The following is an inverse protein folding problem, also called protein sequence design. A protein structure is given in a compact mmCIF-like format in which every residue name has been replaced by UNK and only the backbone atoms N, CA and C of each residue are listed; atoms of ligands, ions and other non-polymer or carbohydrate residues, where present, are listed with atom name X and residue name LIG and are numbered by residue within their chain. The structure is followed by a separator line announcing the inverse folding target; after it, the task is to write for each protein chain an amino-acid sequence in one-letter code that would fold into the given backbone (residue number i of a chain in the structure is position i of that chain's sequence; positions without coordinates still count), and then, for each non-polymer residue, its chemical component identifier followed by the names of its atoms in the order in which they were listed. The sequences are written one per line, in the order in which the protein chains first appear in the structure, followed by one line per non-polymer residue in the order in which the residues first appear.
data_IF_713667928835
#
_entry.id   IF_713667928835
#
_cell.length_a   1.000
_cell.length_b   1.000
_cell.length_c   1.000
_cell.angle_alpha   90.00
_cell.angle_beta   90.00
_cell.angle_gamma   90.00
#
_symmetry.space_group_name_H-M   'P 1'
#
loop_
_entity.id
_entity.type
_entity.pdbx_description
1 polymer ?
#
# COMPACT_ATOMS: atom_id res chain seq x y z
N UNK A 1 19.85 -3.32 -22.59
CA UNK A 1 21.06 -2.94 -21.80
C UNK A 1 21.99 -3.31 -22.44
N UNK A 2 23.28 -2.46 -22.36
CA UNK A 2 24.54 -2.99 -22.89
C UNK A 2 24.88 -3.30 -21.62
N UNK A 3 25.66 -5.24 -22.34
CA UNK A 3 26.27 -5.56 -20.82
C UNK A 3 27.13 -5.08 -20.02
N UNK A 4 27.73 -5.03 -18.76
CA UNK A 4 28.58 -4.22 -18.31
C UNK A 4 29.83 -5.19 -18.81
N UNK A 5 31.26 -3.87 -18.53
CA UNK A 5 32.15 -3.98 -19.31
C UNK A 5 33.69 -3.68 -18.28
N UNK A 6 33.32 -3.10 -17.27
CA UNK A 6 34.10 -2.29 -16.06
C UNK A 6 33.20 -2.78 -14.85
N UNK A 7 34.42 -3.15 -13.71
CA UNK A 7 33.69 -2.66 -12.56
C UNK A 7 33.09 -2.18 -11.79
N UNK A 8 33.12 -0.60 -12.55
CA UNK A 8 31.91 0.54 -12.25
C UNK A 8 30.49 0.14 -12.74
N UNK A 9 30.96 -0.52 -14.52
CA UNK A 9 29.72 -0.95 -14.73
C UNK A 9 28.24 -2.11 -13.99
N UNK A 10 29.32 -2.63 -13.32
CA UNK A 10 29.13 -3.93 -12.47
C UNK A 10 28.45 -3.38 -11.51
N UNK A 11 29.37 -2.68 -10.42
CA UNK A 11 28.76 -1.51 -9.26
C UNK A 11 27.23 -0.81 -9.83
N UNK A 12 26.90 -0.44 -10.54
CA UNK A 12 26.15 0.43 -11.60
C UNK A 12 25.05 -0.76 -11.60
N UNK A 13 25.18 -1.64 -11.55
CA UNK A 13 24.41 -2.62 -12.65
C UNK A 13 23.98 -3.21 -11.30
N UNK A 14 25.09 -3.43 -10.26
CA UNK A 14 24.42 -4.11 -8.94
C UNK A 14 23.15 -2.72 -8.28
N UNK A 15 23.76 -1.67 -7.87
CA UNK A 15 22.79 -1.02 -7.69
C UNK A 15 21.33 -0.97 -8.42
N UNK A 16 21.45 -0.96 -9.54
CA UNK A 16 20.61 -0.82 -10.18
C UNK A 16 19.55 -1.79 -9.51
N UNK A 17 19.79 -3.38 -9.30
CA UNK A 17 19.02 -4.46 -8.79
C UNK A 17 18.66 -4.15 -7.74
N UNK A 18 19.93 -3.43 -7.21
CA UNK A 18 18.90 -3.11 -5.60
C UNK A 18 17.86 -2.50 -5.63
N UNK A 19 17.46 -1.35 -6.77
CA UNK A 19 16.48 -0.45 -6.55
C UNK A 19 16.96 1.04 -5.67
N UNK A 20 17.88 1.48 -5.83
CA UNK A 20 18.27 2.77 -5.55
C UNK A 20 17.91 3.96 -6.17
N UNK A 21 18.52 3.56 -7.59
CA UNK A 21 18.01 4.56 -8.62
C UNK A 21 16.25 4.76 -8.04
N UNK A 22 15.86 3.55 -8.49
CA UNK A 22 14.25 3.57 -8.55
C UNK A 22 13.56 4.59 -7.18
N UNK A 23 14.23 4.42 -6.46
CA UNK A 23 13.60 4.85 -4.75
C UNK A 23 14.17 6.39 -5.32
N UNK A 24 15.33 6.69 -5.51
CA UNK A 24 15.58 8.02 -5.96
C UNK A 24 14.72 8.95 -6.68
N UNK A 25 14.01 8.43 -7.99
CA UNK A 25 13.46 8.81 -8.50
C UNK A 25 11.97 9.24 -8.45
N UNK A 26 11.81 8.32 -7.41
CA UNK A 26 10.18 8.32 -6.58
C UNK A 26 10.18 9.58 -5.97
N UNK A 27 11.53 9.95 -5.31
CA UNK A 27 11.62 11.71 -4.46
C UNK A 27 11.53 12.61 -4.90
N UNK A 28 11.81 12.01 -5.99
CA UNK A 28 11.81 13.42 -7.23
C UNK A 28 10.96 13.99 -7.95
N UNK A 29 9.78 12.75 -8.35
CA UNK A 29 8.36 13.13 -9.14
C UNK A 29 7.37 13.71 -7.29
N UNK A 30 8.13 12.90 -6.23
CA UNK A 30 7.11 13.77 -5.57
C UNK A 30 7.53 15.17 -4.93
N UNK A 31 9.03 15.28 -4.95
CA UNK A 31 9.16 16.81 -5.12
C UNK A 31 8.58 17.80 -6.25
N UNK A 32 8.20 17.41 -7.35
CA UNK A 32 7.53 17.97 -8.58
C UNK A 32 6.32 18.30 -8.00
N UNK A 33 5.64 17.30 -6.78
CA UNK A 33 3.91 17.45 -6.40
C UNK A 33 4.04 18.80 -5.45
N UNK A 34 2.70 18.74 -5.00
CA UNK A 34 2.44 19.47 -3.69
C UNK A 34 2.86 18.85 -2.54
N UNK A 35 3.35 17.48 -2.47
CA UNK A 35 3.35 16.53 -1.73
C UNK A 35 4.97 17.44 -1.08
N UNK A 36 4.70 17.01 0.80
CA UNK A 36 5.94 17.54 1.19
C UNK A 36 6.39 16.25 2.15
N UNK A 37 8.01 16.15 1.34
CA UNK A 37 8.79 14.81 1.82
C UNK A 37 8.74 14.79 3.26
N UNK A 38 8.68 14.33 4.49
CA UNK A 38 8.63 14.29 5.69
C UNK A 38 10.14 13.34 5.67
N UNK A 39 10.11 12.14 5.31
CA UNK A 39 11.32 11.43 5.81
C UNK A 39 11.52 10.61 4.84
N UNK A 40 12.72 9.84 4.48
CA UNK A 40 13.32 9.21 3.70
C UNK A 40 13.56 8.08 4.56
N UNK A 41 13.73 6.80 4.02
CA UNK A 41 14.22 5.81 4.80
C UNK A 41 13.92 5.74 6.55
N UNK A 42 12.70 6.31 6.63
CA UNK A 42 12.28 6.06 7.86
C UNK A 42 11.91 4.94 8.59
N UNK A 43 13.04 4.53 9.94
CA UNK A 43 12.69 3.29 10.88
C UNK A 43 11.62 3.07 11.08
N UNK A 44 11.04 2.53 11.23
CA UNK A 44 9.60 1.33 11.88
C UNK A 44 9.78 0.79 12.63
N UNK A 45 9.18 0.28 13.46
CA UNK A 45 8.80 -0.50 14.20
C UNK A 45 7.36 -0.60 14.90
N UNK A 46 7.00 -1.91 14.92
CA UNK A 46 5.59 -2.31 15.19
C UNK A 46 5.77 -3.82 15.88
N UNK A 47 5.01 -4.36 16.93
CA UNK A 47 4.25 -3.17 17.83
C UNK A 47 5.48 -2.62 18.77
N UNK A 48 4.90 -1.48 19.21
CA UNK A 48 6.25 -0.15 20.03
C UNK A 48 6.82 -1.12 21.38
N UNK A 49 8.23 -1.13 21.57
CA UNK A 49 9.13 -1.57 22.40
C UNK A 49 8.35 -1.51 23.66
N UNK A 50 8.05 -2.70 24.30
CA UNK A 50 7.97 -2.33 25.45
C UNK A 50 8.60 -3.65 26.46
N UNK A 51 9.58 -2.50 27.16
CA UNK A 51 10.55 -3.34 27.80
C UNK A 51 11.33 -4.10 27.51
N UNK A 52 12.01 -5.44 27.58
CA UNK A 52 12.76 -6.49 26.87
C UNK A 52 12.08 -6.65 25.90
N UNK A 53 10.82 -6.55 24.87
CA UNK A 53 10.26 -7.20 24.16
C UNK A 53 10.33 -5.88 22.79
N UNK A 54 10.54 -6.42 21.72
CA UNK A 54 11.28 -5.49 20.62
C UNK A 54 10.26 -5.81 19.57
N UNK A 55 9.23 -4.86 19.26
CA UNK A 55 8.96 -5.05 17.85
C UNK A 55 9.48 -5.60 16.67
N UNK A 56 8.64 -6.13 15.60
CA UNK A 56 9.54 -5.98 14.26
C UNK A 56 9.84 -4.99 13.71
N UNK A 57 10.76 -4.91 13.17
CA UNK A 57 11.85 -3.67 12.82
C UNK A 57 12.02 -3.58 11.28
N UNK A 58 11.65 -2.68 10.31
CA UNK A 58 11.86 -2.45 9.05
C UNK A 58 12.33 -0.73 8.54
N UNK A 59 12.29 -0.56 7.20
CA UNK A 59 12.38 1.22 7.24
C UNK A 59 11.59 1.11 5.89
N UNK A 60 10.98 2.05 6.30
CA UNK A 60 9.76 2.83 5.16
C UNK A 60 10.86 3.96 4.05
N UNK A 61 10.49 3.48 2.90
CA UNK A 61 10.99 4.09 1.64
C UNK A 61 10.85 5.76 1.95
N UNK A 62 9.73 5.69 1.93
CA UNK A 62 8.94 7.54 1.59
C UNK A 62 8.30 7.84 2.86
N UNK A 63 8.34 8.60 3.51
CA UNK A 63 7.33 9.26 4.28
C UNK A 63 7.04 10.93 3.36
N UNK A 64 5.86 11.00 2.82
CA UNK A 64 5.49 12.04 2.10
C UNK A 64 3.79 12.98 3.05
N UNK A 65 4.16 13.80 2.97
CA UNK A 65 2.45 14.93 3.39
C UNK A 65 1.69 15.69 2.02
N UNK A 66 0.78 15.89 2.96
CA UNK A 66 -0.34 17.08 2.04
C UNK A 66 -0.88 17.47 2.67
N UNK A 67 -1.40 18.96 2.60
CA UNK A 67 -2.58 19.35 4.04
C UNK A 67 -3.15 20.45 2.93
N UNK A 68 -4.56 19.42 3.36
CA UNK A 68 -5.55 19.90 2.05
C UNK A 68 -6.82 20.81 3.38
N UNK A 69 -6.89 22.37 3.76
CA UNK A 69 -7.61 22.51 4.75
C UNK A 69 -7.43 21.85 6.27
N UNK A 70 -8.33 21.35 6.41
CA UNK A 70 -8.56 20.14 8.07
C UNK A 70 -7.79 19.26 7.61
N UNK A 71 -7.40 18.71 6.56
CA UNK A 71 -7.43 17.70 6.40
C UNK A 71 -5.96 17.37 6.07
N UNK A 72 -5.24 16.28 6.88
CA UNK A 72 -3.73 15.98 6.31
C UNK A 72 -3.59 15.11 5.85
N UNK A 73 -3.16 14.13 4.62
CA UNK A 73 -3.33 13.02 4.04
C UNK A 73 -1.67 12.97 4.22
N UNK A 74 -1.50 11.87 4.37
CA UNK A 74 0.08 11.04 4.72
C UNK A 74 0.34 9.73 3.85
N UNK A 75 0.54 9.67 3.01
CA UNK A 75 1.08 8.87 1.63
C UNK A 75 2.16 8.16 2.52
N UNK A 76 2.65 6.58 3.19
CA UNK A 76 3.47 6.52 3.04
C UNK A 76 4.09 5.12 1.88
N UNK A 77 5.26 5.54 1.68
CA UNK A 77 5.55 4.76 0.08
C UNK A 77 6.36 3.19 0.21
N UNK A 78 6.11 2.09 -0.10
CA UNK A 78 7.69 1.17 -0.40
C UNK A 78 7.79 1.12 -1.82
N UNK A 79 9.08 0.93 -2.36
CA UNK A 79 9.40 1.18 -3.26
C UNK A 79 10.11 0.28 -3.71
N UNK A 80 9.29 -0.73 -5.05
CA UNK A 80 9.39 -1.83 -5.47
C UNK A 80 10.21 -2.25 -6.76
N UNK A 81 11.70 -2.06 -6.77
CA UNK A 81 11.90 -2.18 -8.12
C UNK A 81 11.81 -3.74 -8.73
N UNK A 82 10.99 -3.41 -10.20
CA UNK A 82 11.29 -5.54 -10.83
C UNK A 82 11.91 -4.98 -11.99
N UNK A 83 11.92 -6.13 -13.20
CA UNK A 83 12.43 -5.95 -14.38
C UNK A 83 10.71 -5.76 -15.25
N UNK A 84 10.52 -4.94 -16.00
CA UNK A 84 9.71 -4.91 -16.40
C UNK A 84 9.40 -5.73 -17.79
N UNK A 85 10.27 -5.89 -18.44
CA UNK A 85 10.67 -7.40 -18.88
C UNK A 85 10.23 -8.42 -18.52
N UNK A 86 10.46 -9.06 -17.71
CA UNK A 86 10.52 -10.33 -16.91
C UNK A 86 9.29 -10.77 -16.00
N UNK A 87 8.72 -9.56 -15.14
CA UNK A 87 8.30 -9.27 -13.76
C UNK A 87 6.84 -8.41 -13.98
N UNK A 88 5.77 -9.65 -14.38
CA UNK A 88 4.63 -8.76 -14.24
C UNK A 88 3.49 -9.03 -12.75
N UNK A 89 3.28 -8.44 -12.00
CA UNK A 89 2.25 -8.43 -10.93
C UNK A 89 0.94 -9.00 -11.52
N UNK A 90 0.35 -9.82 -11.15
CA UNK A 90 -0.83 -10.17 -11.61
C UNK A 90 -1.88 -10.24 -10.41
N UNK A 91 -3.30 -9.28 -10.20
CA UNK A 91 -3.99 -9.37 -8.93
C UNK A 91 -5.14 -9.97 -9.48
N UNK A 92 -6.01 -10.34 -8.37
CA UNK A 92 -7.29 -11.22 -8.90
C UNK A 92 -8.48 -10.31 -8.27
N UNK A 93 -9.62 -10.15 -9.47
CA UNK A 93 -10.60 -8.96 -8.87
C UNK A 93 -11.26 -9.57 -7.35
N UNK A 94 -11.82 -8.84 -6.00
CA UNK A 94 -12.65 -9.39 -5.40
C UNK A 94 -13.64 -9.94 -5.82
N UNK A 95 -14.06 -10.76 -4.58
CA UNK A 95 -15.59 -12.25 -5.28
C UNK A 95 -16.68 -11.54 -5.11
N UNK A 96 -16.35 -10.44 -4.42
CA UNK A 96 -18.18 -9.61 -3.82
C UNK A 96 -18.14 -8.60 -4.62
N UNK A 97 -19.04 -8.27 -5.68
CA UNK A 97 -19.42 -7.35 -6.71
C UNK A 97 -19.78 -6.30 -5.60
N UNK A 98 -20.17 -6.05 -4.18
CA UNK A 98 -20.86 -5.52 -3.03
C UNK A 98 -19.47 -5.23 -2.37
N UNK A 99 -18.41 -5.21 -2.79
CA UNK A 99 -17.24 -4.28 -2.42
C UNK A 99 -17.70 -3.07 -2.86
N UNK A 100 -17.28 -2.19 -1.33
CA UNK A 100 -16.83 -0.84 -1.86
C UNK A 100 -15.47 -0.38 -2.50
N UNK A 101 -15.91 0.02 -3.69
CA UNK A 101 -14.75 0.65 -4.09
C UNK A 101 -14.18 1.96 -3.25
N UNK A 102 -14.24 1.89 -2.06
CA UNK A 102 -13.70 2.78 -1.27
C UNK A 102 -12.38 2.83 -0.14
N UNK A 103 -11.30 2.80 -0.61
CA UNK A 103 -9.83 3.21 -0.17
C UNK A 103 -10.21 2.77 1.58
N UNK A 104 -10.56 1.90 2.34
CA UNK A 104 -10.44 2.01 3.63
C UNK A 104 -8.95 2.26 4.61
N UNK A 105 -8.73 3.42 4.93
CA UNK A 105 -7.53 3.79 5.41
C UNK A 105 -7.78 3.70 6.89
N UNK A 106 -6.52 4.20 7.78
CA UNK A 106 -6.55 4.43 8.73
C UNK A 106 -6.54 6.08 9.34
N UNK A 107 -7.57 6.68 10.02
CA UNK A 107 -7.95 7.87 10.34
C UNK A 107 -7.52 8.11 11.61
N UNK A 108 -6.94 9.16 11.81
CA UNK A 108 -7.03 9.99 13.23
C UNK A 108 -7.55 11.41 13.12
N UNK A 109 -8.59 11.22 14.21
CA UNK A 109 -9.42 12.34 14.12
C UNK A 109 -9.03 13.22 15.27
N UNK A 110 -9.22 14.63 15.52
CA UNK A 110 -9.20 15.21 16.07
C UNK A 110 -10.55 16.16 16.22
N UNK A 111 -11.32 16.32 18.02
CA UNK A 111 -12.26 16.48 18.35
C UNK A 111 -12.14 17.78 19.04
N UNK A 112 -12.16 19.57 18.89
CA UNK A 112 -12.14 19.69 20.37
C UNK A 112 -13.50 19.47 21.35
N UNK A 113 -13.63 19.28 22.36
CA UNK A 113 -14.59 18.67 23.82
C UNK A 113 -14.38 20.32 24.05
N UNK A 114 -15.30 21.14 24.03
CA UNK A 114 -16.13 22.01 24.63
C UNK A 114 -16.21 21.98 26.30
N UNK A 115 -15.80 22.46 27.44
CA UNK A 115 -15.77 22.36 28.51
C UNK A 115 -15.28 23.45 29.66
N UNK A 116 -15.37 23.65 30.61
CA UNK A 116 -14.37 24.28 31.92
C UNK A 116 -13.08 24.55 30.73
N UNK A 117 -12.67 23.74 30.38
CA UNK A 117 -11.25 23.77 29.98
C UNK A 117 -11.27 23.12 28.39
N UNK A 118 -11.12 23.73 27.17
CA UNK A 118 -11.41 23.41 25.86
C UNK A 118 -10.33 22.57 25.75
N UNK A 119 -10.46 20.93 25.61
CA UNK A 119 -9.60 20.00 25.18
C UNK A 119 -9.48 19.42 23.64
N UNK A 120 -8.61 19.24 23.55
CA UNK A 120 -8.45 18.13 21.93
C UNK A 120 -8.98 16.67 22.59
N UNK A 121 -9.53 16.03 21.63
CA UNK A 121 -9.29 14.09 21.83
C UNK A 121 -9.11 14.15 20.58
N UNK A 122 -8.20 12.81 20.70
CA UNK A 122 -7.76 12.04 19.43
C UNK A 122 -8.61 10.92 19.44
N UNK A 123 -8.87 10.74 18.27
CA UNK A 123 -9.83 9.18 17.96
C UNK A 123 -8.96 8.65 17.18
N UNK A 124 -8.81 7.42 16.89
CA UNK A 124 -8.16 6.53 15.63
C UNK A 124 -8.96 5.16 15.34
N UNK A 125 -9.53 5.51 14.07
CA UNK A 125 -10.43 4.75 13.60
C UNK A 125 -9.87 3.88 11.79
N UNK A 126 -10.52 2.78 11.55
CA UNK A 126 -10.38 2.55 10.06
C UNK A 126 -11.91 3.19 9.57
N UNK A 127 -11.27 4.12 8.24
CA UNK A 127 -12.39 4.87 8.04
C UNK A 127 -12.22 4.47 6.53
N UNK A 128 -13.30 4.86 6.03
CA UNK A 128 -13.88 4.95 3.93
C UNK A 128 -13.55 6.13 3.87
N UNK A 129 -12.64 6.18 3.32
CA UNK A 129 -12.10 8.08 2.99
C UNK A 129 -11.93 7.99 1.61
N UNK A 130 -11.65 7.97 0.93
CA UNK A 130 -11.51 7.95 -0.44
C UNK A 130 -12.09 6.96 -1.45
N UNK A 131 -12.91 8.14 -1.75
CA UNK A 131 -13.99 7.77 -3.20
C UNK A 131 -13.58 7.74 -4.43
N UNK A 132 -12.28 6.65 -4.89
CA UNK A 132 -11.34 7.18 -6.06
C UNK A 132 -12.27 5.82 -6.58
N UNK A 133 -12.59 5.34 -8.00
CA UNK A 133 -12.67 4.36 -8.21
C UNK A 133 -11.73 3.19 -8.45
N UNK A 134 -11.02 3.13 -7.54
CA UNK A 134 -10.23 1.95 -7.65
C UNK A 134 -10.85 0.56 -8.11
N UNK A 135 -10.16 -0.57 -8.41
CA UNK A 135 -10.41 -2.05 -8.52
C UNK A 135 -9.66 -2.78 -7.22
N UNK A 136 -10.80 -3.22 -6.31
CA UNK A 136 -10.19 -3.89 -5.47
C UNK A 136 -10.04 -5.27 -5.86
N UNK A 137 -8.82 -5.52 -5.10
CA UNK A 137 -8.30 -7.05 -5.74
C UNK A 137 -7.99 -7.81 -4.20
N UNK A 138 -8.01 -9.03 -3.87
CA UNK A 138 -7.70 -9.73 -2.94
C UNK A 138 -6.30 -10.90 -2.88
N UNK A 139 -5.76 -11.14 -4.22
CA UNK A 139 -4.61 -12.38 -4.39
C UNK A 139 -3.84 -11.27 -5.08
N UNK A 140 -2.87 -12.09 -5.01
CA UNK A 140 -1.71 -11.07 -6.34
C UNK A 140 -0.33 -12.41 -6.37
N UNK A 141 0.01 -12.40 -7.50
CA UNK A 141 0.96 -13.43 -7.77
C UNK A 141 2.10 -12.63 -9.16
N UNK A 142 3.18 -13.04 -8.61
CA UNK A 142 4.51 -12.79 -9.32
C UNK A 142 4.38 -13.60 -10.81
N UNK A 143 4.41 -13.16 -11.84
CA UNK A 143 4.35 -13.81 -13.04
C UNK A 143 5.33 -13.28 -14.18
N UNK A 144 6.46 -14.55 -15.21
CA UNK A 144 7.07 -14.06 -15.81
C UNK A 144 6.78 -12.75 -17.13
N UNK A 145 6.79 -11.89 -17.65
CA UNK A 145 6.58 -11.21 -18.63
C UNK A 145 6.62 -11.53 -19.78
N UNK A 146 7.56 -12.29 -19.76
CA UNK A 146 7.56 -13.00 -21.79
C UNK A 146 8.04 -14.49 -21.81
N UNK A 147 6.80 -15.25 -21.63
CA UNK A 147 6.96 -16.59 -21.24
C UNK A 147 7.75 -17.56 -22.75
N UNK A 148 7.08 -16.78 -23.89
CA UNK A 148 7.22 -17.24 -25.49
C UNK A 148 8.81 -17.07 -25.62
N UNK A 149 9.50 -15.71 -25.34
CA UNK A 149 11.19 -15.60 -25.43
C UNK A 149 11.99 -16.40 -24.41
N UNK A 150 11.72 -17.18 -23.22
CA UNK A 150 12.34 -17.89 -22.67
C UNK A 150 11.96 -19.10 -22.88
N UNK A 151 11.26 -20.25 -23.35
CA UNK A 151 10.68 -20.89 -23.86
C UNK A 151 11.92 -22.17 -24.51
N UNK A 152 13.43 -21.78 -24.48
CA UNK A 152 14.53 -22.60 -24.56
C UNK A 152 15.51 -22.87 -23.45
N UNK A 153 14.87 -22.20 -22.12
CA UNK A 153 15.94 -22.37 -21.09
C UNK A 153 15.22 -23.15 -20.17
N UNK A 154 14.47 -23.93 -20.47
CA UNK A 154 14.06 -25.00 -19.41
C UNK A 154 13.18 -24.42 -18.05
N UNK A 155 13.46 -23.59 -17.88
CA UNK A 155 12.91 -23.00 -16.64
C UNK A 155 11.12 -22.75 -16.85
N UNK A 156 10.30 -23.14 -17.02
CA UNK A 156 9.26 -22.62 -17.69
C UNK A 156 8.20 -21.53 -17.01
N UNK A 157 8.16 -21.85 -16.03
CA UNK A 157 6.42 -21.72 -14.62
C UNK A 157 6.92 -21.27 -13.50
N UNK A 158 8.12 -20.19 -13.14
CA UNK A 158 8.45 -19.92 -11.58
C UNK A 158 7.73 -18.60 -11.82
N UNK A 159 6.52 -19.41 -10.33
CA UNK A 159 5.53 -18.00 -9.87
C UNK A 159 6.00 -17.88 -8.75
N UNK A 160 5.59 -16.77 -7.87
CA UNK A 160 5.71 -16.48 -6.47
C UNK A 160 5.27 -15.32 -5.99
N UNK A 161 4.52 -15.18 -4.66
CA UNK A 161 3.74 -14.29 -4.27
C UNK A 161 4.73 -13.17 -3.33
N UNK A 162 6.31 -13.67 -3.14
CA UNK A 162 6.99 -13.63 -1.86
C UNK A 162 7.30 -11.92 -1.80
N UNK A 163 7.70 -11.36 -3.30
CA UNK A 163 7.84 -9.67 -3.24
C UNK A 163 6.70 -9.39 -3.12
N UNK A 164 5.77 -9.63 -3.50
CA UNK A 164 4.56 -8.47 -3.44
C UNK A 164 4.11 -8.67 -1.94
N UNK A 165 4.06 -9.99 -0.95
CA UNK A 165 3.70 -10.13 0.12
C UNK A 165 5.12 -9.20 1.13
N UNK A 166 5.63 -9.42 0.54
CA UNK A 166 7.02 -8.54 1.89
C UNK A 166 6.89 -7.35 1.21
N UNK A 167 6.94 -6.52 0.53
CA UNK A 167 6.05 -5.34 -0.09
C UNK A 167 5.21 -4.82 0.93
N UNK A 168 4.10 -6.05 1.32
CA UNK A 168 2.86 -5.07 1.22
C UNK A 168 2.52 -5.62 2.65
N UNK A 169 3.16 -6.43 3.34
CA UNK A 169 4.18 -6.84 4.61
C UNK A 169 4.70 -5.49 5.61
N UNK A 170 6.17 -4.78 4.61
CA UNK A 170 6.80 -3.91 5.10
C UNK A 170 5.96 -2.43 5.66
N UNK A 171 4.82 -2.05 4.04
CA UNK A 171 4.33 -1.37 4.02
C UNK A 171 3.06 -1.07 5.22
N UNK A 172 2.50 -2.55 5.31
CA UNK A 172 1.44 -2.54 6.44
C UNK A 172 2.31 -2.39 8.13
N UNK A 173 3.53 -2.83 8.19
CA UNK A 173 4.18 -2.32 9.40
C UNK A 173 4.51 -1.24 9.61
N UNK A 174 5.20 -0.55 8.61
CA UNK A 174 5.35 1.05 8.30
C UNK A 174 4.21 1.66 8.96
N UNK A 175 2.97 1.69 8.38
CA UNK A 175 1.69 1.98 8.74
C UNK A 175 1.26 1.77 9.93
N UNK A 176 1.39 1.06 10.62
CA UNK A 176 1.00 0.73 12.07
C UNK A 176 1.87 1.15 13.08
N UNK A 177 3.17 1.25 12.87
CA UNK A 177 4.38 1.96 13.15
C UNK A 177 3.93 3.61 13.42
N UNK A 178 3.59 3.88 12.43
CA UNK A 178 3.71 5.43 11.93
C UNK A 178 2.57 6.27 12.60
N UNK A 179 1.54 5.66 12.22
CA UNK A 179 0.20 6.25 13.13
C UNK A 179 0.02 5.45 14.23
N UNK A 180 0.56 4.69 14.80
CA UNK A 180 0.72 4.76 16.82
C UNK A 180 1.55 6.11 16.92
N UNK A 181 2.83 6.25 16.02
CA UNK A 181 3.33 7.22 16.48
C UNK A 181 2.41 8.81 16.74
N UNK A 182 1.75 8.65 15.69
CA UNK A 182 0.72 10.21 15.41
C UNK A 182 -0.14 10.09 16.45
N UNK A 183 -0.82 8.96 16.68
CA UNK A 183 -1.30 8.83 18.15
C UNK A 183 -0.70 9.42 19.10
N UNK A 184 0.33 9.00 19.81
CA UNK A 184 1.15 9.44 20.71
C UNK A 184 1.90 10.93 20.48
N UNK A 185 1.92 11.31 19.80
CA UNK A 185 2.36 12.94 19.24
C UNK A 185 0.93 13.43 18.95
N UNK A 186 0.11 13.40 19.09
CA UNK A 186 -1.35 13.79 18.90
C UNK A 186 -1.69 13.69 20.34
N UNK A 187 -1.63 12.95 21.38
CA UNK A 187 -1.67 13.28 22.54
C UNK A 187 -1.03 14.13 23.39
N UNK A 188 -0.02 14.48 23.09
CA UNK A 188 1.08 15.46 23.49
C UNK A 188 0.70 16.80 23.40
N UNK A 189 0.12 17.05 21.73
CA UNK A 189 -0.22 18.18 21.62
C UNK A 189 -1.82 18.73 22.12
N UNK A 190 -2.62 17.63 22.50
CA UNK A 190 -3.52 17.92 23.20
C UNK A 190 -4.10 19.24 24.31
N UNK A 191 -3.27 18.79 24.65
CA UNK A 191 -2.83 20.16 25.75
C UNK A 191 -2.66 21.64 25.08
N UNK A 192 -2.28 21.81 23.91
CA UNK A 192 -2.15 22.90 22.92
C UNK A 192 -3.77 23.77 22.39
N UNK A 193 -3.45 24.97 22.20
CA UNK A 193 -4.52 25.81 22.13
C UNK A 193 -5.15 25.98 20.72
N UNK A 194 -4.28 24.80 19.52
CA UNK A 194 -4.26 24.35 18.29
C UNK A 194 -3.64 23.81 18.15
N UNK A 195 -4.90 22.48 16.87
CA UNK A 195 -4.80 21.42 16.34
C UNK A 195 -4.56 21.71 15.08
N UNK A 196 -2.80 21.50 14.02
CA UNK A 196 -2.61 21.75 13.23
C UNK A 196 -3.92 21.49 11.88
N UNK A 197 -4.55 20.45 12.12
CA UNK A 197 -5.63 19.41 11.18
C UNK A 197 -6.39 18.83 12.30
N UNK A 198 -7.56 18.68 11.78
CA UNK A 198 -8.84 17.77 12.72
C UNK A 198 -9.14 16.21 11.89
N UNK A 199 -8.28 16.12 10.42
CA UNK A 199 -8.37 14.43 10.17
C UNK A 199 -6.83 14.35 9.75
N UNK A 200 -6.09 13.41 9.68
CA UNK A 200 -5.21 12.67 9.54
C UNK A 200 -5.26 11.56 8.22
N UNK A 201 -4.87 10.90 7.26
CA UNK A 201 -5.41 9.74 6.91
C UNK A 201 -4.16 9.61 6.30
N UNK A 202 -4.20 8.10 6.45
CA UNK A 202 -2.90 7.45 6.35
C UNK A 202 -3.08 6.53 4.96
N UNK A 203 -2.35 6.73 4.05
CA UNK A 203 -2.46 6.14 2.70
C UNK A 203 -1.14 5.01 2.81
N UNK A 204 -1.25 3.77 2.63
CA UNK A 204 -0.49 2.67 2.63
C UNK A 204 0.04 2.76 1.04
N UNK A 205 1.30 2.81 0.67
CA UNK A 205 1.51 3.20 -0.92
C UNK A 205 2.54 2.04 -1.57
N UNK A 206 2.21 1.27 -2.81
CA UNK A 206 3.77 0.31 -3.17
C UNK A 206 3.75 0.76 -4.54
N UNK A 207 4.70 1.70 -4.60
CA UNK A 207 5.94 1.81 -5.83
C UNK A 207 5.95 1.02 -6.92
N UNK A 208 5.58 0.32 -7.77
CA UNK A 208 6.48 -0.78 -8.73
C UNK A 208 7.03 -0.20 -10.12
N UNK A 209 8.07 -0.55 -10.34
CA UNK A 209 8.01 -0.44 -11.88
C UNK A 209 7.25 -2.05 -12.56
N UNK A 210 6.96 -2.85 -12.33
CA UNK A 210 6.81 -4.32 -12.50
C UNK A 210 5.06 -3.36 -13.39
N UNK A 211 4.64 -3.94 -14.72
CA UNK A 211 3.33 -4.31 -14.89
C UNK A 211 2.31 -4.65 -13.78
N UNK A 212 1.44 -4.20 -14.14
CA UNK A 212 0.04 -4.42 -12.92
C UNK A 212 -1.09 -4.89 -13.61
N UNK A 213 -1.51 -6.03 -13.58
CA UNK A 213 -2.33 -6.78 -14.48
C UNK A 213 -3.79 -7.55 -13.52
N UNK A 214 -4.94 -7.14 -13.97
CA UNK A 214 -5.99 -8.15 -13.18
C UNK A 214 -6.23 -9.06 -14.21
N UNK A 215 -6.57 -10.51 -13.46
CA UNK A 215 -6.79 -11.44 -14.51
C UNK A 215 -8.25 -11.50 -13.78
N UNK A 216 -9.34 -11.73 -14.78
CA UNK A 216 -10.38 -11.87 -14.83
C UNK A 216 -10.94 -13.22 -15.21
N UNK A 217 -12.01 -13.38 -15.05
CA UNK A 217 -12.22 -14.81 -14.78
C UNK A 217 -13.88 -15.40 -14.26
N UNK A 218 -14.46 -16.11 -14.20
CA UNK A 218 -15.75 -16.82 -13.91
C UNK A 218 -15.10 -17.82 -12.99
N UNK A 219 -15.58 -18.02 -12.10
CA UNK A 219 -15.17 -19.40 -10.64
C UNK A 219 -15.89 -20.59 -11.52
N UNK A 220 -16.80 -20.60 -12.59
CA UNK A 220 -17.72 -21.89 -13.22
C UNK A 220 -16.78 -22.08 -13.99
N UNK A 221 -16.34 -21.48 -14.64
CA UNK A 221 -15.44 -21.98 -15.71
C UNK A 221 -13.98 -22.90 -15.45
N UNK A 222 -14.17 -22.73 -14.61
CA UNK A 222 -12.90 -24.02 -13.82
C UNK A 222 -13.18 -25.01 -13.47
N UNK A 223 -12.59 -26.17 -14.01
CA UNK A 223 -12.99 -27.46 -14.00
C UNK A 223 -12.22 -28.19 -12.55
N UNK A 224 -13.31 -28.64 -12.03
CA UNK A 224 -13.51 -29.31 -10.18
C UNK A 224 -12.37 -30.28 -10.13
N UNK A 225 -12.46 -31.11 -11.24
CA UNK A 225 -10.90 -31.94 -11.23
C UNK A 225 -9.95 -31.60 -11.47
N UNK A 226 -9.42 -30.75 -12.26
CA UNK A 226 -8.16 -30.29 -12.28
C UNK A 226 -7.42 -28.76 -11.84
N UNK A 227 -8.85 -28.05 -11.69
CA UNK A 227 -8.30 -26.73 -11.36
C UNK A 227 -8.35 -26.03 -12.68
N UNK A 228 -8.18 -25.83 -13.37
CA UNK A 228 -7.07 -25.51 -14.33
C UNK A 228 -9.00 -24.57 -15.15
N UNK A 229 -8.57 -23.63 -15.66
CA UNK A 229 -9.35 -22.71 -16.62
C UNK A 229 -8.58 -22.67 -18.27
N UNK A 230 -10.19 -22.76 -19.15
CA UNK A 230 -9.63 -22.44 -20.23
C UNK A 230 -8.81 -20.65 -21.02
N UNK A 231 -7.60 -20.82 -21.79
CA UNK A 231 -7.34 -19.51 -21.85
C UNK A 231 -7.95 -18.78 -22.34
N UNK A 232 -9.08 -19.22 -23.42
CA UNK A 232 -9.94 -18.42 -23.88
C UNK A 232 -11.34 -17.36 -22.70
N UNK A 233 -10.89 -18.39 -21.26
CA UNK A 233 -12.16 -17.86 -20.18
C UNK A 233 -11.54 -17.10 -19.09
N UNK A 234 -9.92 -16.43 -19.55
CA UNK A 234 -9.76 -15.79 -18.67
C UNK A 234 -8.95 -14.80 -19.70
N UNK A 235 -8.89 -13.21 -18.67
CA UNK A 235 -8.51 -12.04 -19.38
C UNK A 235 -7.43 -11.43 -18.49
N UNK A 236 -6.30 -10.59 -19.07
CA UNK A 236 -5.60 -9.94 -18.39
C UNK A 236 -5.63 -8.38 -18.61
N UNK A 237 -6.14 -7.72 -17.75
CA UNK A 237 -6.17 -6.13 -17.85
C UNK A 237 -5.20 -5.13 -17.18
N UNK A 238 -4.46 -4.60 -18.30
CA UNK A 238 -3.23 -3.75 -17.86
C UNK A 238 -3.72 -2.50 -17.05
N UNK A 239 -3.52 -2.40 -15.46
CA UNK A 239 -4.03 -0.83 -14.52
C UNK A 239 -2.81 0.15 -14.32
N UNK A 240 -3.03 0.82 -14.14
CA UNK A 240 -2.05 1.94 -14.03
C UNK A 240 -1.63 1.89 -12.77
N UNK A 241 -2.82 2.12 -11.69
CA UNK A 241 -2.74 1.39 -10.37
C UNK A 241 -4.18 0.85 -9.84
N UNK A 242 -3.89 -0.07 -8.87
CA UNK A 242 -4.59 -0.44 -7.81
C UNK A 242 -5.03 -0.78 -6.28
N UNK A 243 -6.16 -1.15 -6.15
CA UNK A 243 -6.42 -1.36 -4.23
C UNK A 243 -5.98 -2.99 -4.14
N UNK A 244 -4.95 -3.26 -3.20
CA UNK A 244 -5.03 -4.57 -3.07
C UNK A 244 -4.74 -4.89 -1.92
N UNK A 245 -6.14 -5.57 -1.54
CA UNK A 245 -6.44 -6.04 0.62
C UNK A 245 -5.70 -6.58 0.85
N UNK A 246 -4.28 -6.60 1.31
CA UNK A 246 -3.43 -7.44 2.08
C UNK A 246 -3.57 -7.84 3.72
N UNK A 247 -4.09 -9.35 3.80
CA UNK A 247 -4.21 -10.08 5.01
C UNK A 247 -3.01 -9.66 6.06
N UNK A 248 -3.76 -9.09 6.97
CA UNK A 248 -2.64 -8.58 7.80
C UNK A 248 -2.40 -9.82 9.32
N UNK A 249 -1.26 -9.93 9.63
CA UNK A 249 -0.62 -10.94 10.50
C UNK A 249 -1.55 -10.55 11.86
N UNK A 250 -1.66 -11.32 13.07
CA UNK A 250 -2.73 -11.00 13.76
C UNK A 250 -2.51 -10.26 15.18
N UNK A 251 -0.93 -9.33 14.69
CA UNK A 251 -0.55 -8.56 15.49
C UNK A 251 -0.66 -7.20 15.14
N UNK A 252 -1.28 -7.07 13.69
CA UNK A 252 -1.48 -5.95 13.20
C UNK A 252 -3.09 -6.26 13.21
N UNK A 253 -3.71 -6.89 13.66
CA UNK A 253 -5.07 -6.72 13.73
C UNK A 253 -5.72 -5.84 14.37
N UNK A 254 -6.38 -4.70 13.56
CA UNK A 254 -7.35 -3.18 14.39
C UNK A 254 -8.63 -3.72 15.30
N UNK A 255 -8.91 -3.34 16.33
CA UNK A 255 -10.31 -3.52 17.21
C UNK A 255 -11.04 -2.82 16.40
N UNK A 256 -12.52 -3.19 15.61
CA UNK A 256 -13.34 -2.12 15.51
C UNK A 256 -13.95 -1.14 16.50
N UNK A 257 -14.05 -0.08 16.13
CA UNK A 257 -14.86 0.74 17.19
C UNK A 257 -16.48 0.18 17.26
N UNK A 258 -17.00 0.30 16.22
CA UNK A 258 -18.20 -0.56 16.31
C UNK A 258 -18.53 -1.63 16.30
N UNK A 259 -18.06 -2.86 17.02
CA UNK A 259 -18.14 -4.01 17.21
C UNK A 259 -19.89 -4.51 16.68
N UNK A 260 -20.68 -3.88 17.50
CA UNK A 260 -21.85 -4.07 16.88
C UNK A 260 -22.59 -3.98 15.83
N UNK A 261 -22.12 -2.81 15.09
CA UNK A 261 -22.28 -3.23 13.99
C UNK A 261 -21.41 -3.31 12.56
N UNK A 262 -20.25 -4.27 13.00
CA UNK A 262 -19.51 -5.58 12.73
C UNK A 262 -19.97 -6.68 12.70
N UNK A 263 -21.10 -7.39 14.21
CA UNK A 263 -21.66 -8.43 13.47
C UNK A 263 -22.65 -8.39 13.35
N UNK A 264 -23.58 -6.91 12.88
CA UNK A 264 -24.78 -7.09 12.33
C UNK A 264 -24.41 -7.03 11.00
N UNK A 265 -23.20 -6.58 10.24
CA UNK A 265 -23.17 -6.29 8.88
C UNK A 265 -22.35 -7.78 8.59
N UNK A 266 -22.30 -8.51 9.79
CA UNK A 266 -21.44 -9.81 9.15
C UNK A 266 -19.55 -9.64 8.38
N UNK A 267 -19.26 -8.32 8.64
CA UNK A 267 -17.93 -8.74 8.15
C UNK A 267 -17.10 -8.46 9.07
N UNK A 268 -17.21 -9.78 9.37
CA UNK A 268 -15.41 -10.57 10.24
C UNK A 268 -14.29 -10.50 9.88
N UNK A 269 -14.03 -9.78 8.54
CA UNK A 269 -12.73 -9.09 7.85
C UNK A 269 -12.60 -7.78 8.15
N UNK A 270 -13.57 -6.99 9.01
CA UNK A 270 -12.79 -5.97 9.15
C UNK A 270 -11.57 -5.69 10.45
N UNK A 271 -10.66 -4.97 9.96
CA UNK A 271 -9.18 -4.56 10.59
C UNK A 271 -8.77 -6.47 10.84
N UNK A 272 -8.80 -7.32 9.59
CA UNK A 272 -7.86 -7.89 9.35
C UNK A 272 -7.25 -8.21 7.86
N UNK A 273 -7.90 -7.12 7.15
CA UNK A 273 -6.70 -6.84 5.99
C UNK A 273 -6.25 -5.11 6.15
N UNK A 274 -5.68 -5.08 5.29
CA UNK A 274 -5.20 -3.69 4.89
C UNK A 274 -5.36 -2.86 3.56
N UNK A 275 -6.27 -2.02 3.26
CA UNK A 275 -6.44 -1.87 1.92
C UNK A 275 -4.79 -0.89 1.62
N UNK A 276 -4.04 -1.50 0.56
CA UNK A 276 -2.61 -1.33 -0.02
C UNK A 276 -3.18 -0.64 -1.22
N UNK A 277 -2.67 0.43 -1.84
CA UNK A 277 -2.55 1.17 -3.28
C UNK A 277 -1.45 0.75 -3.88
N UNK A 278 -1.08 -0.22 -4.74
CA UNK A 278 -0.55 -0.17 -5.99
C UNK A 278 -0.13 0.23 -6.49
N UNK A 279 0.87 1.02 -7.77
CA UNK A 279 0.89 2.18 -8.02
C UNK A 279 2.13 1.64 -9.71
N UNK A 280 2.11 1.12 -10.87
CA UNK A 280 2.79 1.54 -11.44
C UNK A 280 3.87 2.85 -11.37
N UNK A 281 5.30 2.61 -11.12
CA UNK A 281 5.42 4.02 -11.37
C UNK A 281 5.75 4.65 -12.42
N UNK A 282 5.49 4.63 -13.79
CA UNK A 282 5.43 5.10 -14.59
C UNK A 282 4.30 6.79 -14.36
N UNK A 283 2.79 5.55 -13.26
CA UNK A 283 1.99 6.77 -13.16
C UNK A 283 1.97 7.34 -11.84
N UNK A 284 3.14 7.51 -11.50
CA UNK A 284 3.41 8.03 -10.48
C UNK A 284 2.75 9.65 -9.43
N UNK A 285 3.28 10.71 -10.62
CA UNK A 285 2.57 11.72 -10.73
C UNK A 285 0.72 11.93 -10.96
N UNK A 286 0.70 11.46 -11.80
CA UNK A 286 -0.97 11.34 -11.81
C UNK A 286 -1.68 11.25 -10.77
N UNK A 287 -1.04 9.96 -10.16
CA UNK A 287 -1.45 9.26 -9.05
C UNK A 287 -1.51 10.14 -7.77
N UNK A 288 -0.20 10.80 -7.60
CA UNK A 288 -0.33 11.53 -6.54
C UNK A 288 -1.06 13.01 -6.96
N UNK A 289 -1.28 13.46 -8.18
CA UNK A 289 -2.41 14.66 -8.52
C UNK A 289 -3.78 14.39 -8.48
N UNK A 290 -4.16 13.24 -8.23
CA UNK A 290 -5.85 12.34 -8.30
C UNK A 290 -5.91 12.89 -6.42
N UNK A 291 -4.46 12.25 -5.96
CA UNK A 291 -5.11 12.49 -4.60
C UNK A 291 -5.50 13.92 -4.16
N UNK A 292 -4.21 14.98 -4.74
CA UNK A 292 -4.44 16.32 -4.01
C UNK A 292 -5.84 16.79 -4.77
N UNK A 293 -6.18 15.89 -6.00
CA UNK A 293 -7.88 16.96 -6.53
C UNK A 293 -9.12 16.33 -5.67
N UNK A 294 -8.84 14.72 -5.54
CA UNK A 294 -9.63 14.23 -4.57
C UNK A 294 -10.63 14.80 -3.64
N UNK A 295 -12.03 14.30 -4.30
CA UNK A 295 -13.08 14.75 -2.97
C UNK A 295 -12.81 13.61 -1.65
N UNK A 296 -12.08 14.31 -0.09
CA UNK A 296 -12.29 13.90 0.97
C UNK A 296 -12.94 14.61 1.78
#
# INVERSE_FOLDING_TARGET
MTKPNTDSDWTIHSLNIQGTFFERWCQEEIKKSNWNIVSINYPVEFPPHNGPFIGEQSSLDIYAQFAKKTILLTVLIECKKNNPEFIDWVFFSHPSKKHLKHFTGSLIEHQLITGKENKWQTISMLSPMVALDWIPTSDAWETRGNYLKYKKDGDKTRTSNAAIMNAAHQIALATKSVVNEEIVNSKTLSGKSEMPYIHQIFIPTIVTTAKLWICNFDPKDVNPKTGEIPFTKASLDEQPYLLYEYPLPVHFHSTPLDKVNVLKTGNKDFGTKMDILVVNSFHLSEFLSQLEEGNI
#
